data_IF_541540300153
#
_entry.id   IF_541540300153
#
_cell.length_a   1.000
_cell.length_b   1.000
_cell.length_c   1.000
_cell.angle_alpha   90.00
_cell.angle_beta   90.00
_cell.angle_gamma   90.00
#
_symmetry.space_group_name_H-M   'P 1'
#
loop_
_entity.id
_entity.type
_entity.pdbx_description
1 polymer ?
#
# COMPACT_ATOMS: atom_id res chain seq x y z
N UNK A 1 19.43 -0.55 -8.76
CA UNK A 1 19.37 -0.12 -7.34
C UNK A 1 19.95 -0.88 -6.25
N UNK A 2 20.49 -1.29 -5.45
CA UNK A 2 20.16 -1.89 -3.99
C UNK A 2 19.19 -0.65 -3.38
N UNK A 3 17.80 -1.72 -3.31
CA UNK A 3 16.85 -1.05 -2.43
C UNK A 3 17.07 -1.65 -0.53
N UNK A 4 17.15 -0.35 0.12
CA UNK A 4 17.52 -0.11 1.70
C UNK A 4 16.16 -0.70 2.24
N UNK A 5 16.06 -1.60 2.99
CA UNK A 5 14.37 -2.01 3.08
C UNK A 5 14.27 -1.29 4.60
N UNK A 6 15.32 -1.00 5.57
CA UNK A 6 15.23 -0.10 6.77
C UNK A 6 14.60 1.31 6.37
N UNK A 7 15.59 2.13 5.50
CA UNK A 7 15.53 3.06 5.04
C UNK A 7 13.83 3.12 4.30
N UNK A 8 13.23 2.36 3.46
CA UNK A 8 12.15 2.61 3.31
C UNK A 8 11.15 2.61 4.18
N UNK A 9 11.13 1.86 5.08
CA UNK A 9 10.13 1.20 6.41
C UNK A 9 10.32 2.41 7.29
N UNK A 10 11.23 3.41 7.43
CA UNK A 10 11.53 4.58 8.09
C UNK A 10 10.57 5.97 7.43
N UNK A 11 10.83 5.94 6.22
CA UNK A 11 10.36 6.71 5.38
C UNK A 11 9.08 6.37 4.94
N UNK A 12 8.31 4.88 5.07
CA UNK A 12 6.98 4.81 5.38
C UNK A 12 6.32 5.39 6.96
N UNK A 13 6.90 4.98 7.52
CA UNK A 13 6.56 5.48 9.14
C UNK A 13 6.51 7.20 9.23
N UNK A 14 7.15 8.17 8.37
CA UNK A 14 7.36 9.25 8.62
C UNK A 14 6.10 9.80 7.75
N UNK A 15 5.92 9.79 6.79
CA UNK A 15 5.30 9.71 6.15
C UNK A 15 3.67 9.04 6.36
N UNK A 16 3.65 8.25 6.68
CA UNK A 16 2.26 7.49 7.28
C UNK A 16 1.29 8.54 8.68
N UNK A 17 2.77 9.33 9.44
CA UNK A 17 2.77 10.03 10.13
C UNK A 17 2.05 11.84 9.62
N UNK A 18 3.07 11.64 8.86
CA UNK A 18 2.47 13.72 8.03
C UNK A 18 1.45 13.42 7.27
N UNK A 19 0.49 12.45 6.92
CA UNK A 19 -0.76 11.75 6.34
C UNK A 19 -1.49 11.65 7.52
N UNK A 20 -0.99 11.79 8.36
CA UNK A 20 -2.38 11.13 10.02
C UNK A 20 -2.71 9.86 9.29
N UNK A 21 -2.52 9.09 8.77
CA UNK A 21 -2.73 7.67 8.34
C UNK A 21 -2.17 6.94 9.73
N UNK A 22 -1.18 7.12 10.98
CA UNK A 22 -0.66 6.58 11.65
C UNK A 22 -0.78 7.85 12.46
N UNK A 23 -1.53 7.37 13.69
CA UNK A 23 -1.53 8.25 14.56
C UNK A 23 -1.42 7.54 16.24
N UNK A 24 -0.81 8.25 17.11
CA UNK A 24 -1.01 7.60 18.49
C UNK A 24 -1.88 8.78 19.70
N UNK A 25 -2.40 7.88 20.35
CA UNK A 25 -3.55 8.06 21.09
C UNK A 25 -3.89 6.90 22.13
N UNK A 26 -5.87 7.22 22.17
CA UNK A 26 -6.19 5.58 23.07
C UNK A 26 -7.35 5.28 21.76
N UNK A 27 -7.04 4.39 21.13
CA UNK A 27 -8.08 3.96 20.22
C UNK A 27 -8.44 2.37 20.39
N UNK A 28 -10.48 2.67 20.45
CA UNK A 28 -10.70 1.46 20.56
C UNK A 28 -11.08 0.28 19.08
N UNK A 29 -10.03 -0.86 18.77
CA UNK A 29 -10.19 -1.80 18.28
C UNK A 29 -11.50 -2.22 17.66
N UNK A 30 -11.70 -2.81 16.24
CA UNK A 30 -13.14 -3.53 16.59
C UNK A 30 -13.11 -4.83 16.99
N UNK A 31 -12.05 -5.12 17.38
CA UNK A 31 -11.79 -6.70 18.69
C UNK A 31 -12.09 -5.89 20.02
N UNK A 32 -12.65 -4.60 20.27
CA UNK A 32 -12.85 -4.14 21.53
C UNK A 32 -11.46 -3.60 22.44
N UNK A 33 -10.22 -4.48 21.68
CA UNK A 33 -8.83 -3.63 22.63
C UNK A 33 -8.47 -2.12 22.31
N UNK A 34 -7.98 -1.86 23.62
CA UNK A 34 -7.48 -0.10 23.55
C UNK A 34 -5.76 -0.70 22.76
N UNK A 35 -5.76 0.46 22.13
CA UNK A 35 -4.25 0.19 20.89
C UNK A 35 -3.39 2.19 21.79
N UNK A 36 -2.78 1.70 21.98
CA UNK A 36 -2.36 3.22 21.48
C UNK A 36 -2.09 4.28 20.40
N UNK A 37 -2.02 3.18 19.29
CA UNK A 37 -2.07 3.66 18.03
C UNK A 37 -2.85 3.51 16.91
N UNK A 38 -3.29 4.39 15.91
CA UNK A 38 -3.87 3.73 15.12
C UNK A 38 -4.02 3.91 13.42
N UNK A 39 -4.13 2.88 12.71
CA UNK A 39 -3.49 3.19 11.38
C UNK A 39 -4.91 2.84 10.15
N UNK A 40 -5.17 4.24 9.91
CA UNK A 40 -6.16 4.41 8.86
C UNK A 40 -5.44 4.47 7.13
N UNK A 41 -5.50 3.66 6.88
CA UNK A 41 -4.99 3.78 5.23
C UNK A 41 -6.02 4.40 4.43
N UNK A 42 -7.15 4.50 4.48
CA UNK A 42 -7.87 5.35 4.02
C UNK A 42 -7.92 6.49 3.75
N UNK A 43 -6.84 7.74 4.60
CA UNK A 43 -6.59 8.47 4.68
C UNK A 43 -5.37 8.99 3.55
N UNK A 44 -4.93 7.84 2.68
CA UNK A 44 -4.33 8.01 1.79
C UNK A 44 -5.20 8.19 0.69
N UNK A 45 -5.80 9.58 0.80
CA UNK A 45 -7.02 9.81 0.01
C UNK A 45 -6.54 10.43 -1.77
N UNK A 46 -5.59 11.33 -1.57
CA UNK A 46 -5.21 11.93 -2.61
C UNK A 46 -3.83 11.68 -3.73
N UNK A 47 -4.07 11.77 -5.04
CA UNK A 47 -3.21 11.38 -5.90
C UNK A 47 -1.80 11.19 -5.50
N UNK A 48 -1.51 12.61 -4.93
CA UNK A 48 0.03 12.39 -3.87
C UNK A 48 0.44 11.45 -3.00
N UNK A 49 -0.32 11.22 -2.19
CA UNK A 49 -0.28 10.25 -1.32
C UNK A 49 -0.11 8.86 -1.74
N UNK A 50 -1.52 8.67 -2.73
CA UNK A 50 -1.55 7.47 -3.64
C UNK A 50 -0.67 6.95 -4.37
N UNK A 51 0.31 7.63 -4.87
CA UNK A 51 1.58 7.67 -5.85
C UNK A 51 2.28 7.05 -5.12
N UNK A 52 2.68 7.82 -3.73
CA UNK A 52 3.92 7.87 -2.73
C UNK A 52 3.33 5.95 -1.97
N UNK A 53 2.60 6.15 -1.85
CA UNK A 53 2.02 4.80 -1.31
C UNK A 53 2.30 3.46 -1.97
N UNK A 54 1.82 3.49 -3.74
CA UNK A 54 2.53 2.62 -4.69
C UNK A 54 4.32 2.56 -4.76
N UNK A 55 4.58 3.46 -4.17
CA UNK A 55 6.52 3.72 -4.31
C UNK A 55 6.66 2.35 -3.38
N UNK A 56 5.76 3.12 -1.92
CA UNK A 56 6.81 1.93 -0.79
C UNK A 56 6.51 0.47 -0.97
N UNK A 57 5.49 0.31 -1.82
CA UNK A 57 5.14 -1.39 -2.10
C UNK A 57 5.76 -1.81 -2.77
N UNK A 58 5.98 -1.27 -4.23
CA UNK A 58 7.18 -1.35 -5.11
C UNK A 58 8.18 -1.58 -4.66
N UNK A 59 9.22 -0.77 -3.54
CA UNK A 59 10.33 -0.52 -3.21
C UNK A 59 10.38 -2.04 -2.19
N UNK A 60 9.48 -2.08 -1.16
CA UNK A 60 9.57 -3.41 -0.21
C UNK A 60 9.32 -4.48 -1.04
N UNK A 61 8.37 -5.11 -2.25
CA UNK A 61 8.40 -5.79 -3.52
C UNK A 61 9.57 -6.24 -4.17
N UNK A 62 10.21 -5.20 -4.35
CA UNK A 62 11.90 -5.05 -5.12
C UNK A 62 13.06 -5.81 -4.12
N UNK A 63 12.82 -5.57 -2.99
CA UNK A 63 13.86 -5.82 -1.59
C UNK A 63 13.17 -7.39 -1.17
N UNK A 64 11.99 -7.56 -1.82
CA UNK A 64 11.62 -8.98 -0.72
C UNK A 64 12.26 -10.27 -1.16
N UNK A 65 13.05 -10.35 -2.43
CA UNK A 65 13.48 -11.46 -3.30
C UNK A 65 12.45 -12.17 -3.36
N UNK A 66 10.97 -11.82 -3.62
CA UNK A 66 9.85 -12.77 -3.64
C UNK A 66 9.72 -13.01 -5.31
N UNK A 67 9.79 -13.90 -5.94
CA UNK A 67 9.10 -13.75 -7.50
C UNK A 67 7.92 -14.15 -7.60
N UNK A 68 7.06 -12.95 -8.11
CA UNK A 68 5.59 -12.92 -8.53
C UNK A 68 5.64 -12.43 -10.20
N UNK A 69 4.07 -13.48 -10.83
CA UNK A 69 3.87 -12.52 -13.03
C UNK A 69 2.93 -11.78 -12.48
N UNK A 70 2.30 -11.43 -11.20
CA UNK A 70 1.28 -10.33 -11.23
C UNK A 70 0.81 -9.81 -9.38
N UNK A 71 0.32 -8.64 -9.82
CA UNK A 71 -0.48 -7.88 -8.69
C UNK A 71 -1.82 -8.35 -8.92
N UNK A 72 -1.80 -8.94 -7.81
CA UNK A 72 -3.68 -9.19 -7.09
C UNK A 72 -4.10 -8.13 -5.96
N UNK A 73 -5.51 -7.46 -6.54
CA UNK A 73 -5.86 -6.56 -5.64
C UNK A 73 -7.28 -6.51 -5.42
N UNK A 74 -7.42 -7.06 -3.99
CA UNK A 74 -9.17 -7.66 -3.73
C UNK A 74 -9.89 -6.12 -3.45
N UNK A 75 -10.92 -6.52 -4.07
CA UNK A 75 -11.74 -5.37 -3.94
C UNK A 75 -12.26 -5.14 -2.50
N UNK A 76 -12.10 -3.72 -1.82
CA UNK A 76 -12.23 -2.42 -2.91
C UNK A 76 -10.91 -1.78 -2.66
N UNK A 77 -10.51 -1.87 -1.51
CA UNK A 77 -8.93 -0.81 -1.03
C UNK A 77 -8.03 -1.75 -1.63
N UNK A 78 -7.93 -2.86 -2.13
CA UNK A 78 -6.58 -3.43 -2.58
C UNK A 78 -6.59 -3.09 -4.23
N UNK A 79 -7.80 -2.51 -4.95
CA UNK A 79 -8.03 -2.41 -6.09
C UNK A 79 -6.92 -1.29 -6.80
N UNK A 80 -7.02 -0.17 -5.60
CA UNK A 80 -6.28 1.23 -5.93
C UNK A 80 -4.46 1.18 -5.78
N UNK A 81 -4.35 0.32 -4.68
CA UNK A 81 -3.40 -0.36 -3.75
C UNK A 81 -2.41 -1.02 -5.38
N UNK A 82 -3.10 -2.38 -5.47
CA UNK A 82 -2.21 -2.95 -6.97
C UNK A 82 -2.28 -2.05 -7.85
N UNK A 83 -3.31 -1.10 -8.38
CA UNK A 83 -3.11 -0.34 -9.48
C UNK A 83 -1.61 0.72 -9.38
N UNK A 84 -1.80 1.29 -8.04
CA UNK A 84 -0.52 2.45 -7.68
C UNK A 84 0.73 1.74 -7.89
N UNK A 85 0.90 0.40 -7.01
CA UNK A 85 2.16 -0.48 -6.77
C UNK A 85 2.15 -0.99 -8.40
N UNK A 86 1.80 -1.08 -9.64
CA UNK A 86 1.95 -1.86 -10.99
C UNK A 86 2.54 -0.61 -11.99
N UNK A 87 2.17 0.71 -11.48
CA UNK A 87 2.48 1.90 -12.30
C UNK A 87 4.02 2.16 -11.29
N UNK A 88 4.00 2.20 -10.38
CA UNK A 88 5.88 1.98 -9.38
C UNK A 88 6.66 1.37 -10.20
N UNK A 89 6.09 0.16 -9.97
CA UNK A 89 7.28 -0.82 -10.56
C UNK A 89 7.37 -0.81 -12.12
N UNK A 90 6.79 -0.50 -12.79
CA UNK A 90 6.79 -0.10 -13.98
C UNK A 90 7.96 1.21 -14.07
N UNK A 91 7.69 2.37 -13.68
CA UNK A 91 9.44 3.41 -13.50
C UNK A 91 9.93 3.22 -12.67
N UNK A 92 10.15 1.58 -11.91
CA UNK A 92 11.54 1.12 -11.30
C UNK A 92 11.96 0.13 -12.86
N UNK A 93 11.05 0.31 -13.92
CA UNK A 93 11.48 -0.41 -14.65
C UNK A 93 11.09 -2.24 -14.76
N UNK A 94 10.54 -2.71 -14.10
CA UNK A 94 9.31 -3.78 -13.80
C UNK A 94 8.08 -3.76 -14.10
N UNK A 95 7.92 -4.06 -15.36
CA UNK A 95 6.16 -3.31 -16.23
C UNK A 95 5.46 -5.30 -15.77
N UNK A 96 4.63 -4.70 -14.60
CA UNK A 96 3.84 -6.21 -14.12
C UNK A 96 2.62 -5.79 -14.17
N UNK A 97 1.76 -7.12 -15.10
CA UNK A 97 0.17 -7.12 -14.98
C UNK A 97 -0.21 -7.22 -13.39
N UNK A 98 -1.36 -6.31 -13.47
CA UNK A 98 -1.84 -6.17 -12.33
C UNK A 98 -3.59 -6.77 -12.83
N UNK A 99 -4.40 -7.01 -11.70
CA UNK A 99 -5.89 -7.53 -11.65
C UNK A 99 -6.53 -7.27 -10.30
N UNK A 100 -7.68 -7.31 -10.36
CA UNK A 100 -8.68 -7.34 -9.36
C UNK A 100 -10.12 -8.39 -9.44
N UNK A 101 -10.85 -8.41 -8.31
CA UNK A 101 -12.04 -9.33 -8.50
C UNK A 101 -12.81 -7.95 -8.11
N UNK A 102 -14.36 -8.35 -8.70
CA UNK A 102 -15.81 -7.95 -8.55
C UNK A 102 -16.32 -9.11 -6.99
N UNK A 103 -16.94 -7.70 -6.44
CA UNK A 103 -17.40 -8.51 -4.85
C UNK A 103 -18.72 -9.46 -5.95
N UNK A 104 -19.37 -9.43 -6.42
CA UNK A 104 -20.55 -9.49 -7.72
C UNK A 104 -19.95 -10.23 -8.82
N UNK A 105 -20.55 -11.01 -9.64
CA UNK A 105 -20.41 -11.50 -11.04
C UNK A 105 -20.77 -10.04 -11.49
N UNK A 106 -20.28 -10.08 -12.75
CA UNK A 106 -20.67 -9.12 -13.60
C UNK A 106 -21.79 -9.91 -14.86
N UNK A 107 -22.86 -8.93 -14.84
CA UNK A 107 -23.82 -9.68 -15.54
C UNK A 107 -23.84 -9.15 -17.01
N UNK A 108 -22.68 -8.30 -17.53
CA UNK A 108 -22.34 -7.92 -18.94
C UNK A 108 -21.06 -7.29 -18.63
#
# INVERSE_FOLDING_TARGET
>A
MSVNPEKNQSDFIQFALEAKVLSFGEFKTKAGRLSPYFFNAGLFNDGAQLGKLGEFYAHALLGSNIDFDMLFGPAYKGITLAASTAIALARSGRNTPFAYNRKEVKDH
#
